data_IF_777334201669
#
_entry.id   IF_777334201669
#
_cell.length_a   1.000
_cell.length_b   1.000
_cell.length_c   1.000
_cell.angle_alpha   90.00
_cell.angle_beta   90.00
_cell.angle_gamma   90.00
#
_symmetry.space_group_name_H-M   'P 1'
#
loop_
_entity.id
_entity.type
_entity.pdbx_description
1 polymer ?
#
# COMPACT_ATOMS: atom_id res chain seq x y z
N UNK A 1 10.62 8.32 12.43
CA UNK A 1 9.22 7.42 13.15
C UNK A 1 10.11 5.84 12.97
N UNK A 2 9.65 5.10 14.09
CA UNK A 2 10.01 3.84 14.66
C UNK A 2 9.52 3.20 12.94
N UNK A 3 10.57 2.31 12.88
CA UNK A 3 10.11 1.15 11.70
C UNK A 3 10.01 -0.11 11.59
N UNK A 4 9.12 -0.29 12.36
CA UNK A 4 8.84 -1.66 12.28
C UNK A 4 9.23 -3.08 11.47
N UNK A 5 9.60 -4.14 11.60
CA UNK A 5 9.50 -5.62 10.78
C UNK A 5 8.52 -5.96 9.74
N UNK A 6 7.16 -4.73 9.72
CA UNK A 6 6.22 -5.15 8.61
C UNK A 6 6.36 -3.74 8.06
N UNK A 7 6.17 -2.54 8.57
CA UNK A 7 6.89 -1.42 7.67
C UNK A 7 8.19 -2.11 7.03
N UNK A 8 9.29 -2.52 7.57
CA UNK A 8 10.33 -3.14 6.55
C UNK A 8 10.06 -3.18 5.17
N UNK A 9 9.60 -4.51 5.67
CA UNK A 9 9.31 -5.97 4.51
C UNK A 9 8.24 -5.48 3.80
N UNK A 10 6.75 -4.46 3.77
CA UNK A 10 6.39 -4.05 2.57
C UNK A 10 7.01 -2.95 2.06
N UNK A 11 7.88 -2.07 2.40
CA UNK A 11 8.15 -0.62 1.86
C UNK A 11 9.41 -1.97 0.54
N UNK A 12 10.36 -2.67 0.93
CA UNK A 12 10.80 -3.43 0.14
C UNK A 12 10.45 -4.00 -0.86
N UNK A 13 9.16 -4.73 -0.30
CA UNK A 13 8.99 -5.42 -1.31
C UNK A 13 7.90 -4.70 -2.42
N UNK A 14 7.44 -3.49 -1.85
CA UNK A 14 6.90 -2.24 -2.54
C UNK A 14 8.24 -1.79 -3.67
N UNK A 15 9.24 -1.41 -3.22
CA UNK A 15 10.39 -0.94 -4.01
C UNK A 15 10.80 0.58 -3.68
N UNK A 16 9.58 0.86 -2.39
CA UNK A 16 10.30 1.96 -1.48
C UNK A 16 11.31 2.32 -0.96
N UNK A 17 11.99 1.02 -0.84
CA UNK A 17 13.46 1.20 -0.49
C UNK A 17 14.30 0.01 -1.14
N UNK A 18 15.38 0.18 -1.26
CA UNK A 18 16.48 -0.55 -2.19
C UNK A 18 16.61 -2.01 -1.25
N UNK A 19 16.82 -3.14 -1.72
CA UNK A 19 16.55 -4.36 -1.91
C UNK A 19 17.94 -4.98 -0.70
N UNK A 20 18.82 -4.07 -0.73
CA UNK A 20 20.29 -4.05 0.24
C UNK A 20 20.07 -2.71 1.31
N UNK A 21 19.26 -1.98 1.57
CA UNK A 21 18.92 -1.04 2.69
C UNK A 21 19.18 -1.87 4.03
N UNK A 22 19.27 -1.06 5.20
CA UNK A 22 19.48 -2.03 6.62
C UNK A 22 18.40 -1.65 6.77
N UNK A 23 17.48 -2.31 7.76
CA UNK A 23 16.47 -1.61 8.89
C UNK A 23 17.19 -0.60 9.29
N UNK A 24 18.12 -0.30 9.96
CA UNK A 24 18.93 1.19 10.44
C UNK A 24 18.67 1.98 9.08
N UNK A 25 18.85 2.42 8.13
CA UNK A 25 19.08 3.04 6.97
C UNK A 25 17.60 3.30 6.53
N UNK A 26 16.51 2.54 6.66
CA UNK A 26 15.06 2.32 6.38
C UNK A 26 14.15 3.26 6.86
N UNK A 27 14.87 3.99 8.53
CA UNK A 27 14.43 4.92 9.05
C UNK A 27 14.51 6.12 8.39
N UNK A 28 15.79 6.35 7.92
CA UNK A 28 16.03 7.83 7.30
C UNK A 28 15.03 8.04 5.94
N UNK A 29 15.49 7.04 4.74
CA UNK A 29 14.92 6.71 3.47
C UNK A 29 13.60 7.03 3.63
N UNK A 30 12.55 6.32 4.69
CA UNK A 30 11.12 6.90 4.77
C UNK A 30 10.95 7.95 5.64
N UNK A 31 11.42 8.46 6.17
CA UNK A 31 10.98 10.00 7.19
C UNK A 31 11.11 10.75 6.04
N UNK A 32 12.53 10.79 4.75
CA UNK A 32 12.23 11.78 3.78
C UNK A 32 11.33 11.36 2.96
N UNK A 33 10.66 10.40 2.47
CA UNK A 33 9.62 9.72 1.70
C UNK A 33 8.06 10.64 1.85
N UNK A 34 7.45 10.89 3.24
CA UNK A 34 6.46 10.72 3.86
C UNK A 34 6.72 12.09 4.45
N UNK A 35 4.93 12.57 4.27
CA UNK A 35 4.84 13.84 4.58
C UNK A 35 4.77 13.98 6.44
N UNK A 36 5.24 14.96 6.70
CA UNK A 36 5.48 14.99 8.38
C UNK A 36 3.51 14.67 9.08
N UNK A 37 2.84 14.85 8.06
CA UNK A 37 0.97 15.20 8.57
C UNK A 37 0.77 13.84 8.40
N UNK A 38 1.07 12.92 7.55
CA UNK A 38 0.94 11.86 7.00
C UNK A 38 1.65 10.67 7.80
N UNK A 39 2.82 10.50 8.15
CA UNK A 39 3.86 9.77 8.94
C UNK A 39 2.81 8.57 9.77
N UNK A 40 1.72 9.57 10.87
CA UNK A 40 1.17 8.39 11.65
C UNK A 40 -0.05 7.68 10.83
N UNK A 41 -0.34 8.27 9.77
CA UNK A 41 -1.55 7.15 8.59
C UNK A 41 -0.19 6.01 8.33
N UNK A 42 0.87 6.63 7.48
CA UNK A 42 1.60 5.73 7.12
C UNK A 42 1.89 4.82 8.35
N UNK A 43 2.20 5.00 9.08
CA UNK A 43 3.06 4.18 10.00
C UNK A 43 1.89 2.99 10.59
N UNK A 44 0.55 3.15 10.51
CA UNK A 44 -0.46 2.01 10.97
C UNK A 44 -0.99 1.35 10.56
N UNK A 45 -1.02 2.53 9.06
CA UNK A 45 -1.22 1.55 7.29
C UNK A 45 -0.49 0.01 6.66
N UNK A 46 0.56 0.77 6.87
CA UNK A 46 1.71 -0.43 6.64
C UNK A 46 2.13 -1.82 7.98
N UNK A 47 1.13 -1.24 9.00
CA UNK A 47 1.83 -2.34 9.81
C UNK A 47 0.49 -2.93 10.04
N UNK A 48 -1.03 -2.75 9.39
CA UNK A 48 -2.15 -3.35 9.27
C UNK A 48 -1.77 -4.27 8.21
N UNK A 49 -1.52 -3.33 6.99
CA UNK A 49 -1.31 -3.96 5.63
C UNK A 49 -0.27 -5.34 5.71
N UNK A 50 0.89 -5.01 6.29
CA UNK A 50 1.69 -6.20 6.82
C UNK A 50 1.49 -7.49 7.48
N UNK A 51 0.42 -6.92 8.61
CA UNK A 51 0.32 -8.27 9.17
C UNK A 51 -0.98 -8.60 8.77
N UNK A 52 -2.17 -8.31 7.61
CA UNK A 52 -3.33 -9.28 7.25
C UNK A 52 -3.05 -9.50 6.07
N UNK A 53 -2.29 -8.76 4.93
CA UNK A 53 -2.04 -8.72 3.72
C UNK A 53 -1.01 -9.16 3.31
N UNK A 54 0.20 -8.26 3.35
CA UNK A 54 1.85 -8.76 2.91
C UNK A 54 2.24 -9.53 3.93
N UNK A 55 1.69 -10.40 4.36
CA UNK A 55 2.91 -11.45 5.41
C UNK A 55 4.43 -12.04 4.88
N UNK A 56 4.93 -12.26 5.86
CA UNK A 56 6.14 -12.51 5.54
C UNK A 56 5.72 -13.86 4.77
N UNK A 57 5.50 -14.63 5.30
CA UNK A 57 5.45 -16.02 4.74
C UNK A 57 3.77 -15.99 3.79
N UNK A 58 3.69 -16.37 2.57
CA UNK A 58 2.36 -16.84 1.61
C UNK A 58 1.48 -15.33 1.62
N UNK A 59 1.92 -14.20 1.92
CA UNK A 59 1.11 -13.00 1.44
C UNK A 59 -0.05 -13.10 0.35
N UNK A 60 -1.12 -12.22 0.54
CA UNK A 60 -2.19 -12.36 -0.25
C UNK A 60 -2.18 -11.69 -1.17
N UNK A 61 -1.43 -11.18 -2.01
CA UNK A 61 -1.35 -10.98 -3.53
C UNK A 61 -2.54 -11.13 -4.02
N UNK A 62 -3.22 -11.69 -4.61
CA UNK A 62 -4.52 -11.50 -4.74
C UNK A 62 -5.52 -10.40 -4.36
N UNK A 63 -5.12 -10.27 -3.22
CA UNK A 63 -6.46 -9.23 -2.27
C UNK A 63 -5.86 -8.04 -2.49
N UNK A 64 -4.36 -7.54 -2.50
CA UNK A 64 -3.86 -6.72 -2.10
C UNK A 64 -4.03 -5.44 -2.85
N UNK A 65 -4.42 -5.04 -2.14
CA UNK A 65 -5.01 -3.49 -3.08
C UNK A 65 -3.69 -2.75 -3.96
N UNK A 66 -2.63 -2.58 -3.51
CA UNK A 66 -1.76 -2.01 -4.28
C UNK A 66 -0.81 -3.38 -5.00
N UNK A 67 -1.35 -4.49 -5.05
CA UNK A 67 -0.48 -5.66 -6.04
C UNK A 67 -0.42 -5.19 -7.08
N UNK A 68 -1.15 -4.87 -7.57
CA UNK A 68 -0.91 -4.56 -9.24
C UNK A 68 0.60 -3.64 -9.37
N UNK A 69 0.60 -2.67 -8.97
CA UNK A 69 1.85 -1.38 -8.89
C UNK A 69 2.82 -2.71 -7.74
N UNK A 70 2.91 -3.24 -7.38
CA UNK A 70 4.02 -4.05 -6.59
C UNK A 70 4.88 -5.09 -7.47
N UNK A 71 6.05 -4.14 -7.79
CA UNK A 71 6.98 -5.30 -8.24
C UNK A 71 7.32 -6.36 -7.44
N UNK A 72 7.22 -7.22 -6.60
CA UNK A 72 7.34 -8.25 -6.15
C UNK A 72 6.18 -9.02 -6.04
N UNK A 73 5.24 -8.59 -6.70
CA UNK A 73 3.89 -9.48 -6.43
C UNK A 73 4.17 -10.34 -7.31
N UNK A 74 4.89 -10.68 -8.56
CA UNK A 74 5.27 -12.17 -9.66
C UNK A 74 6.02 -13.18 -8.74
N UNK A 75 6.80 -12.68 -7.43
CA UNK A 75 7.95 -13.63 -6.92
C UNK A 75 6.67 -14.65 -5.74
N UNK A 76 5.25 -14.35 -5.40
CA UNK A 76 4.91 -14.92 -4.91
C UNK A 76 2.96 -15.47 -5.04
N UNK A 77 3.06 -15.44 -6.91
CA UNK A 77 2.02 -15.75 -7.54
C UNK A 77 2.68 -16.25 -8.89
N UNK A 78 1.54 -17.37 -9.61
CA UNK A 78 1.64 -18.64 -10.67
C UNK A 78 1.67 -17.35 -11.79
N UNK A 79 2.30 -17.74 -12.58
CA UNK A 79 1.67 -17.34 -13.97
C UNK A 79 0.22 -17.51 -14.29
N UNK A 80 -0.17 -18.03 -14.11
CA UNK A 80 -2.09 -18.79 -14.22
C UNK A 80 -2.77 -17.59 -12.95
N UNK A 81 -1.91 -17.32 -11.96
CA UNK A 81 -2.83 -16.30 -11.14
C UNK A 81 -2.73 -14.96 -11.92
N UNK A 82 -1.59 -14.64 -11.91
CA UNK A 82 -1.52 -13.23 -12.57
C UNK A 82 -2.15 -13.17 -13.91
N UNK A 83 -2.50 -14.08 -14.47
CA UNK A 83 -3.19 -13.74 -16.20
C UNK A 83 -4.58 -13.91 -16.04
N UNK A 84 -4.94 -14.15 -14.62
CA UNK A 84 -6.44 -14.62 -14.21
C UNK A 84 -7.25 -13.30 -13.71
N UNK A 85 -6.27 -13.10 -12.99
CA UNK A 85 -6.42 -11.19 -12.28
C UNK A 85 -6.12 -10.11 -13.75
N UNK A 86 -5.55 -10.03 -14.36
CA UNK A 86 -5.61 -9.22 -15.79
C UNK A 86 -6.63 -9.50 -16.32
N UNK A 87 -7.22 -10.48 -16.70
CA UNK A 87 -8.27 -10.74 -17.34
C UNK A 87 -9.60 -10.40 -16.42
N UNK A 88 -9.76 -10.79 -15.27
CA UNK A 88 -10.88 -10.06 -14.08
C UNK A 88 -11.21 -8.24 -13.89
N UNK A 89 -9.52 -7.63 -14.35
CA UNK A 89 -9.74 -6.66 -14.29
C UNK A 89 -9.85 -5.80 -15.29
N UNK A 90 -9.64 -6.36 -16.75
CA UNK A 90 -10.32 -6.13 -17.98
C UNK A 90 -11.67 -6.10 -18.56
N UNK A 91 -12.35 -7.57 -18.05
CA UNK A 91 -13.48 -7.38 -17.73
C UNK A 91 -14.60 -6.58 -16.83
N UNK A 92 -13.90 -5.92 -15.77
CA UNK A 92 -14.38 -4.52 -14.77
C UNK A 92 -14.46 -3.63 -15.54
N UNK A 93 -13.37 -2.90 -16.33
CA UNK A 93 -13.42 -1.79 -16.98
C UNK A 93 -14.72 -1.92 -17.76
N UNK A 94 -14.55 -2.97 -18.64
CA UNK A 94 -15.61 -3.09 -19.67
C UNK A 94 -17.69 -3.30 -18.62
N UNK A 95 -16.99 -3.09 -17.75
CA UNK A 95 -18.52 -3.68 -16.97
C UNK A 95 -18.92 -2.47 -16.35
N UNK A 96 -18.36 -1.37 -15.73
CA UNK A 96 -18.64 -0.29 -14.98
C UNK A 96 -19.67 0.99 -15.10
N UNK A 97 -21.35 0.85 -14.88
CA UNK A 97 -21.16 2.44 -14.93
C UNK A 97 -21.00 2.78 -13.82
N UNK A 98 -20.26 3.97 -13.09
CA UNK A 98 -19.60 4.28 -11.92
C UNK A 98 -20.83 4.19 -10.90
N UNK A 99 -20.35 3.35 -9.60
CA UNK A 99 -20.82 3.91 -8.43
C UNK A 99 -20.57 4.98 -8.04
N UNK A 100 -21.34 6.06 -7.94
CA UNK A 100 -19.91 7.27 -7.40
C UNK A 100 -20.10 7.11 -6.11
N UNK A 101 -18.59 7.42 -6.15
CA UNK A 101 -18.01 7.75 -4.52
C UNK A 101 -18.77 8.23 -3.57
N UNK A 102 -19.18 7.93 -2.20
CA UNK A 102 -19.72 8.46 -1.32
C UNK A 102 -18.46 9.48 -0.90
N UNK A 103 -19.18 10.85 -1.34
CA UNK A 103 -18.22 11.70 -1.36
C UNK A 103 -18.10 12.27 0.11
N UNK A 104 -16.60 12.87 0.34
CA UNK A 104 -16.45 12.59 1.52
C UNK A 104 -17.26 14.43 2.11
N UNK A 105 -18.00 14.39 3.54
CA UNK A 105 -18.18 15.73 3.36
C UNK A 105 -17.24 15.77 3.71
N UNK A 106 -16.98 17.55 3.34
CA UNK A 106 -15.97 18.47 3.51
C UNK A 106 -16.50 19.10 4.38
N UNK A 107 -15.21 18.73 5.57
CA UNK A 107 -15.54 19.80 6.91
C UNK A 107 -15.27 20.98 6.76
N UNK A 108 -16.33 21.79 7.02
CA UNK A 108 -16.37 23.26 6.79
C UNK A 108 -15.85 23.59 8.33
N UNK A 109 -14.01 24.51 7.80
CA UNK A 109 -13.61 25.26 8.71
C UNK A 109 -14.74 26.05 9.31
N UNK A 110 -14.84 26.05 10.69
CA UNK A 110 -15.28 27.46 11.36
C UNK A 110 -14.47 28.86 11.08
N UNK A 111 -15.07 29.85 10.89
CA UNK A 111 -14.79 31.07 10.54
C UNK A 111 -14.82 31.78 11.97
N UNK A 112 -13.23 31.48 12.75
CA UNK A 112 -13.09 32.42 13.97
C UNK A 112 -13.21 33.73 13.23
N UNK A 113 -13.62 34.48 13.56
CA UNK A 113 -14.53 36.30 13.01
C UNK A 113 -14.23 36.16 15.30
N UNK A 114 -13.31 37.13 15.49
CA UNK A 114 -12.78 38.40 16.58
C UNK A 114 -11.71 38.47 16.83
#
# INVERSE_FOLDING_TARGET
>A
MAIDTHIYRVSQRLGLIGPKVSADKAHDLLEEKVEPDAVFNFHVSYINHGRQVCRAQRPLCPECVVGRLCPSRKKFMSKSDLATLEAQELQSISGISGAPMPHVPQSKTPDLKS
#
